data_IF_342891575958
#
_entry.id   IF_342891575958
#
_cell.length_a   1.000
_cell.length_b   1.000
_cell.length_c   1.000
_cell.angle_alpha   90.00
_cell.angle_beta   90.00
_cell.angle_gamma   90.00
#
_symmetry.space_group_name_H-M   'P 1'
#
loop_
_entity.id
_entity.type
_entity.pdbx_description
1 polymer ?
#
# COMPACT_ATOMS: atom_id res chain seq x y z
N UNK A 1 20.06 76.63 25.45
CA UNK A 1 20.38 74.99 26.20
C UNK A 1 18.82 74.26 25.46
N UNK A 2 19.50 73.49 24.49
CA UNK A 2 18.62 72.87 24.02
C UNK A 2 18.52 71.51 24.11
N UNK A 3 17.59 70.51 24.95
CA UNK A 3 17.78 69.21 25.45
C UNK A 3 16.90 68.41 24.44
N UNK A 4 17.97 67.50 23.79
CA UNK A 4 17.84 66.57 22.52
C UNK A 4 17.35 65.52 23.11
N UNK A 5 16.02 64.78 23.35
CA UNK A 5 15.62 63.22 23.66
C UNK A 5 16.55 62.36 22.84
N UNK A 6 16.94 61.50 23.60
CA UNK A 6 17.62 60.14 22.93
C UNK A 6 16.40 59.33 22.44
N UNK A 7 15.77 59.14 21.08
CA UNK A 7 15.52 58.09 21.15
C UNK A 7 16.30 56.99 21.14
N UNK A 8 16.13 56.07 22.04
CA UNK A 8 16.33 54.69 21.87
C UNK A 8 15.59 53.98 21.09
N UNK A 9 16.16 53.61 19.84
CA UNK A 9 15.71 52.26 18.97
C UNK A 9 15.76 51.50 19.81
N UNK A 10 14.73 50.52 20.16
CA UNK A 10 14.12 48.90 20.19
C UNK A 10 14.49 48.42 19.41
N UNK A 11 15.71 47.67 18.98
CA UNK A 11 15.85 46.43 18.12
C UNK A 11 14.50 45.35 18.69
N UNK A 12 13.16 45.38 18.27
CA UNK A 12 13.07 44.24 18.55
C UNK A 12 13.37 42.48 17.82
N UNK A 13 14.02 41.94 18.02
CA UNK A 13 15.26 40.79 17.62
C UNK A 13 13.46 39.59 17.77
N UNK A 14 12.81 39.49 16.42
CA UNK A 14 12.14 38.31 16.25
C UNK A 14 13.16 36.93 16.76
N UNK A 15 12.79 36.45 17.30
CA UNK A 15 13.90 34.53 17.14
C UNK A 15 12.83 34.29 16.86
N UNK A 16 12.97 34.09 15.20
CA UNK A 16 12.04 32.94 14.47
C UNK A 16 12.46 31.32 15.48
N UNK A 17 11.83 31.44 16.06
CA UNK A 17 12.18 29.50 16.18
C UNK A 17 11.44 28.82 15.38
N UNK A 18 12.95 28.13 14.48
CA UNK A 18 12.60 27.32 13.66
C UNK A 18 11.99 25.63 14.04
N UNK A 19 10.74 25.39 14.23
CA UNK A 19 10.21 24.37 14.86
C UNK A 19 11.06 23.17 13.99
N UNK A 20 11.83 22.57 14.03
CA UNK A 20 12.12 21.44 13.42
C UNK A 20 11.81 20.29 13.33
N UNK A 21 10.84 19.76 12.15
CA UNK A 21 9.73 18.40 12.52
C UNK A 21 11.13 17.37 12.40
N UNK A 22 11.38 16.95 13.33
CA UNK A 22 12.77 15.97 13.25
C UNK A 22 11.75 14.80 12.74
N UNK A 23 11.70 14.53 11.75
CA UNK A 23 11.36 13.66 10.31
C UNK A 23 11.70 12.23 11.48
N UNK A 24 10.84 11.32 12.23
CA UNK A 24 11.45 10.21 12.45
C UNK A 24 11.10 8.88 11.69
N UNK A 25 11.81 8.87 11.07
CA UNK A 25 11.59 7.64 10.03
C UNK A 25 11.61 6.39 11.37
N UNK A 26 10.45 6.12 11.09
CA UNK A 26 10.10 4.68 11.56
C UNK A 26 10.22 3.60 11.08
N UNK A 27 11.31 2.33 10.87
CA UNK A 27 11.53 1.63 10.24
C UNK A 27 10.49 0.85 9.75
N UNK A 28 10.00 0.40 8.38
CA UNK A 28 9.21 -0.31 8.30
C UNK A 28 9.58 -2.17 9.07
N UNK A 29 8.38 -2.70 9.35
CA UNK A 29 9.03 -3.93 9.97
C UNK A 29 8.90 -4.99 8.69
N UNK A 30 9.90 -5.96 8.46
CA UNK A 30 10.26 -6.33 7.48
C UNK A 30 9.33 -6.94 6.90
N UNK A 31 8.90 -7.18 5.31
CA UNK A 31 7.65 -8.37 4.67
C UNK A 31 7.49 -9.48 5.79
N UNK A 32 6.74 -9.77 6.48
CA UNK A 32 6.21 -11.14 6.87
C UNK A 32 6.23 -12.20 5.98
N UNK A 33 6.64 -13.41 6.13
CA UNK A 33 6.35 -14.39 5.32
C UNK A 33 4.95 -14.65 4.55
N UNK A 34 4.12 -14.04 5.08
CA UNK A 34 2.53 -14.48 4.96
C UNK A 34 2.29 -13.81 4.00
N UNK A 35 2.38 -12.69 3.18
CA UNK A 35 2.50 -11.85 2.55
C UNK A 35 2.81 -12.20 1.25
N UNK A 36 3.66 -13.45 0.90
CA UNK A 36 4.55 -13.87 0.27
C UNK A 36 3.08 -15.00 -0.97
N UNK A 37 2.70 -14.60 -1.56
CA UNK A 37 2.30 -15.66 -2.33
C UNK A 37 3.11 -16.98 -2.43
N UNK A 38 2.40 -18.26 -2.48
CA UNK A 38 3.21 -19.16 -2.94
C UNK A 38 3.42 -19.64 -3.84
N UNK A 39 4.75 -20.49 -4.46
CA UNK A 39 5.58 -20.47 -5.70
C UNK A 39 4.51 -21.23 -6.65
N UNK A 40 4.44 -21.02 -7.90
CA UNK A 40 3.67 -22.07 -8.59
C UNK A 40 3.49 -21.17 -10.31
N UNK A 41 3.02 -22.04 -11.16
CA UNK A 41 2.51 -21.04 -12.62
C UNK A 41 1.42 -20.20 -12.49
N UNK A 42 1.54 -19.20 -12.07
CA UNK A 42 0.50 -17.86 -12.65
C UNK A 42 0.62 -16.79 -11.37
N UNK A 43 1.63 -17.28 -10.60
CA UNK A 43 2.65 -15.85 -9.18
C UNK A 43 2.46 -15.43 -9.66
N UNK A 44 3.48 -15.21 -10.67
CA UNK A 44 3.81 -13.72 -11.42
C UNK A 44 2.75 -12.66 -11.53
N UNK A 45 1.56 -13.30 -12.30
CA UNK A 45 0.55 -12.81 -13.05
C UNK A 45 -0.22 -12.07 -11.60
N UNK A 46 -0.69 -12.89 -11.06
CA UNK A 46 -1.46 -12.96 -9.67
C UNK A 46 -0.74 -11.83 -9.16
N UNK A 47 0.87 -12.10 -7.97
CA UNK A 47 1.19 -10.94 -7.67
C UNK A 47 0.75 -9.39 -8.38
N UNK A 48 1.37 -9.06 -10.00
CA UNK A 48 1.50 -8.23 -10.50
C UNK A 48 0.07 -7.33 -10.44
N UNK A 49 -0.93 -7.88 -10.68
CA UNK A 49 -2.42 -7.70 -10.85
C UNK A 49 -2.83 -6.89 -9.73
N UNK A 50 -2.54 -8.32 -8.42
CA UNK A 50 -3.19 -8.08 -7.15
C UNK A 50 -2.83 -6.68 -6.33
N UNK A 51 -1.28 -6.32 -6.48
CA UNK A 51 -0.89 -5.50 -5.96
C UNK A 51 -1.01 -3.98 -6.36
N UNK A 52 -1.31 -3.79 -7.32
CA UNK A 52 -1.87 -2.46 -7.77
C UNK A 52 -2.94 -1.84 -6.65
N UNK A 53 -3.82 -2.15 -5.57
CA UNK A 53 -4.44 -1.93 -5.06
C UNK A 53 -4.66 -2.60 -3.66
N UNK A 54 -4.44 -3.22 -3.26
CA UNK A 54 -4.11 -3.94 -1.91
C UNK A 54 -2.63 -5.26 -1.41
N UNK A 55 -2.38 -5.40 -0.90
CA UNK A 55 -1.65 -6.44 -0.24
C UNK A 55 -1.82 -7.65 -0.46
N UNK A 56 -0.86 -8.94 -0.96
CA UNK A 56 -1.34 -10.37 -0.95
C UNK A 56 -2.02 -11.06 0.36
N UNK A 57 -1.77 -10.25 1.36
CA UNK A 57 -1.82 -10.31 2.63
C UNK A 57 -3.86 -10.92 2.51
N UNK A 58 -4.50 -10.29 1.59
CA UNK A 58 -6.49 -10.07 1.14
C UNK A 58 -6.18 -11.33 0.81
N UNK A 59 -5.17 -11.75 -0.01
CA UNK A 59 -5.63 -13.08 -0.52
C UNK A 59 -5.29 -14.51 0.29
N UNK A 60 -3.94 -14.34 0.51
CA UNK A 60 -3.24 -15.53 2.03
C UNK A 60 -4.33 -15.53 3.00
N UNK A 61 -4.82 -14.37 3.35
CA UNK A 61 -6.03 -14.51 4.61
C UNK A 61 -7.39 -15.48 4.56
N UNK A 62 -7.55 -14.97 2.91
CA UNK A 62 -8.92 -15.55 2.23
C UNK A 62 -9.39 -17.04 2.94
N UNK A 63 -10.26 -17.63 3.02
CA UNK A 63 -11.00 -19.11 3.32
C UNK A 63 -10.76 -19.62 2.20
N UNK A 64 -10.26 -20.97 2.08
CA UNK A 64 -9.48 -21.93 1.18
C UNK A 64 -10.92 -22.19 0.22
N UNK A 65 -10.84 -22.05 -0.94
CA UNK A 65 -12.09 -22.26 -2.17
C UNK A 65 -11.80 -22.90 -3.05
N UNK A 66 -12.90 -23.28 -3.66
CA UNK A 66 -12.80 -24.47 -5.04
C UNK A 66 -12.49 -23.46 -5.96
N UNK A 67 -12.36 -23.64 -7.47
CA UNK A 67 -12.25 -22.76 -8.65
C UNK A 67 -13.26 -21.83 -8.90
N UNK A 68 -14.46 -22.35 -8.59
CA UNK A 68 -15.66 -21.71 -8.63
C UNK A 68 -15.62 -20.26 -7.71
N UNK A 69 -15.20 -20.63 -6.64
CA UNK A 69 -15.41 -19.45 -5.43
C UNK A 69 -13.93 -18.41 -5.86
N UNK A 70 -13.03 -18.83 -6.11
CA UNK A 70 -11.64 -18.29 -7.17
C UNK A 70 -12.30 -17.33 -8.00
N UNK A 71 -13.24 -18.19 -9.07
CA UNK A 71 -13.46 -17.15 -10.00
C UNK A 71 -14.49 -16.19 -9.59
N UNK A 72 -15.35 -16.17 -8.62
CA UNK A 72 -16.11 -15.33 -8.43
C UNK A 72 -15.46 -14.38 -7.69
N UNK A 73 -14.39 -14.33 -6.82
CA UNK A 73 -13.57 -13.78 -5.99
C UNK A 73 -12.93 -12.75 -7.12
N UNK A 74 -12.04 -13.29 -8.31
CA UNK A 74 -11.44 -12.47 -9.13
C UNK A 74 -12.67 -11.60 -10.30
N UNK A 75 -13.85 -12.06 -9.96
CA UNK A 75 -14.68 -11.17 -11.09
C UNK A 75 -14.92 -10.46 -10.47
N UNK A 76 -15.35 -9.93 -8.95
CA UNK A 76 -15.55 -9.12 -7.73
C UNK A 76 -14.59 -7.97 -8.40
N UNK A 77 -13.49 -8.73 -8.18
CA UNK A 77 -12.00 -7.34 -8.73
C UNK A 77 -12.67 -6.79 -9.75
N UNK A 78 -12.84 -7.24 -10.78
CA UNK A 78 -12.63 -6.74 -12.23
C UNK A 78 -13.91 -6.01 -11.75
N UNK A 79 -15.24 -6.99 -11.74
CA UNK A 79 -16.15 -6.06 -11.98
C UNK A 79 -16.74 -4.89 -10.99
N UNK A 80 -16.82 -4.99 -10.43
CA UNK A 80 -16.69 -4.34 -8.85
C UNK A 80 -15.78 -3.10 -8.35
N UNK A 81 -15.09 -3.55 -8.10
CA UNK A 81 -13.66 -2.71 -7.91
C UNK A 81 -12.50 -2.25 -9.41
N UNK A 82 -13.00 -3.11 -10.64
CA UNK A 82 -12.36 -2.38 -11.53
C UNK A 82 -10.99 -2.61 -11.86
N UNK A 83 -10.97 -3.58 -11.47
CA UNK A 83 -9.15 -4.31 -11.78
C UNK A 83 -9.16 -4.49 -13.16
N UNK A 84 -8.02 -3.89 -13.47
CA UNK A 84 -7.45 -3.64 -15.24
C UNK A 84 -6.81 -5.26 -15.09
N UNK A 85 -7.72 -6.22 -15.18
CA UNK A 85 -7.16 -7.53 -15.64
C UNK A 85 -8.44 -7.88 -16.88
N UNK A 86 -7.17 -8.48 -17.82
CA UNK A 86 -7.41 -8.86 -18.93
C UNK A 86 -8.01 -10.72 -18.93
N UNK A 87 -8.88 -10.99 -19.89
CA UNK A 87 -9.75 -12.57 -19.79
C UNK A 87 -8.58 -13.47 -19.65
N UNK A 88 -7.46 -13.34 -20.27
CA UNK A 88 -6.48 -14.53 -19.92
C UNK A 88 -5.98 -14.48 -18.37
N UNK A 89 -5.27 -13.29 -18.52
CA UNK A 89 -4.74 -13.16 -16.84
C UNK A 89 -6.13 -13.91 -15.55
N UNK A 90 -6.89 -13.26 -16.21
CA UNK A 90 -8.06 -13.92 -14.83
C UNK A 90 -8.10 -15.08 -15.05
N UNK A 91 -8.10 -15.74 -15.83
CA UNK A 91 -8.11 -17.35 -15.95
C UNK A 91 -6.97 -17.58 -15.08
N UNK A 92 -5.53 -17.25 -15.51
CA UNK A 92 -4.15 -17.42 -14.98
C UNK A 92 -4.54 -17.60 -13.82
N UNK A 93 -4.94 -16.55 -12.98
CA UNK A 93 -5.03 -16.27 -11.49
C UNK A 93 -6.40 -17.02 -11.08
N UNK A 94 -7.01 -17.24 -11.73
CA UNK A 94 -8.31 -18.35 -11.11
C UNK A 94 -7.53 -19.95 -10.60
N UNK A 95 -6.79 -20.45 -11.85
CA UNK A 95 -5.64 -22.12 -12.09
C UNK A 95 -5.11 -21.68 -10.59
N UNK A 96 -4.30 -20.83 -10.81
CA UNK A 96 -3.11 -20.32 -9.54
C UNK A 96 -3.83 -20.47 -8.20
N UNK A 97 -4.84 -19.49 -7.89
CA UNK A 97 -5.30 -19.37 -7.13
C UNK A 97 -5.85 -20.61 -6.22
N UNK A 98 -6.60 -21.35 -7.50
CA UNK A 98 -7.28 -22.65 -7.04
C UNK A 98 -6.39 -23.69 -6.78
N UNK A 99 -5.36 -23.71 -7.30
CA UNK A 99 -4.33 -24.82 -6.92
C UNK A 99 -3.27 -24.44 -5.73
N UNK A 100 -3.52 -23.16 -5.42
CA UNK A 100 -2.31 -22.87 -4.33
C UNK A 100 -2.77 -22.64 -2.78
N UNK A 101 -4.22 -21.83 -2.94
CA UNK A 101 -5.17 -21.80 -1.97
C UNK A 101 -6.63 -22.11 -1.99
N UNK A 102 -6.70 -23.71 -2.82
CA UNK A 102 -7.69 -24.28 -2.53
C UNK A 102 -7.96 -25.53 -1.53
N UNK A 103 -9.31 -25.57 -1.79
CA UNK A 103 -9.32 -27.00 -0.74
C UNK A 103 -8.79 -28.51 -1.08
#
# INVERSE_FOLDING_TARGET
MRHMPWLGLLLLTLATSAIGSADKMIPMPPDHGYAALKPGPGVEVTRQQCVSCHSTDYIVMQPRGDAKQWDGVVTKMIKVFGAPVNDQDAKTIVEYLATQYGN
#
